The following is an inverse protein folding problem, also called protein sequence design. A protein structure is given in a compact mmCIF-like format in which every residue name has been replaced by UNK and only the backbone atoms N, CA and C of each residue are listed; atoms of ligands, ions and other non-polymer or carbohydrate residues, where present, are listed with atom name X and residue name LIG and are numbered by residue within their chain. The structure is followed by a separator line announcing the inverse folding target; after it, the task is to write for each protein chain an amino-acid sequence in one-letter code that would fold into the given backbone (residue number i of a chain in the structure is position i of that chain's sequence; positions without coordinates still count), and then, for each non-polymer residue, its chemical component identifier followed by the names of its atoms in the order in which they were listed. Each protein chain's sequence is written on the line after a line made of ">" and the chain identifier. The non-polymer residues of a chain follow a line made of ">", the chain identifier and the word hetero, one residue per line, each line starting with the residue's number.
data_IF_389657299324
#
_entry.id   IF_389657299324
#
_cell.length_a   1.000
_cell.length_b   1.000
_cell.length_c   1.000
_cell.angle_alpha   90.00
_cell.angle_beta   90.00
_cell.angle_gamma   90.00
#
_symmetry.space_group_name_H-M   'P 1'
#
loop_
_entity.id
_entity.type
_entity.pdbx_description
1 polymer ?
#
# COMPACT_ATOMS: atom_id res chain seq x y z
N UNK A 1 5.99 11.44 8.95
CA UNK A 1 4.97 11.26 8.92
C UNK A 1 4.37 10.01 8.38
N UNK A 2 3.24 9.14 9.09
CA UNK A 2 3.01 7.78 9.03
C UNK A 2 1.65 7.86 8.55
N UNK A 3 1.22 6.62 8.08
CA UNK A 3 -0.11 6.42 7.45
C UNK A 3 -0.61 5.12 7.90
N UNK A 4 -1.87 4.55 7.51
CA UNK A 4 -2.18 3.53 7.67
C UNK A 4 -3.17 2.37 6.65
N UNK A 5 -2.40 2.02 5.60
CA UNK A 5 -3.41 1.31 4.47
C UNK A 5 -3.80 0.36 4.59
N UNK A 6 -5.13 -0.23 4.01
CA UNK A 6 -5.57 -1.20 4.47
C UNK A 6 -5.59 -1.90 3.12
N UNK A 7 -4.95 -3.15 2.90
CA UNK A 7 -5.38 -3.23 1.49
C UNK A 7 -4.92 -5.31 2.07
N UNK A 8 -5.01 -6.39 0.50
CA UNK A 8 -5.06 -7.54 1.04
C UNK A 8 -5.41 -7.98 2.57
N UNK A 9 -7.18 -7.66 2.90
CA UNK A 9 -7.50 -7.66 4.18
C UNK A 9 -6.51 -7.56 5.33
N UNK A 10 -5.55 -6.56 5.24
CA UNK A 10 -4.77 -6.45 6.46
C UNK A 10 -4.12 -4.82 6.05
N UNK A 11 -3.91 -4.88 7.65
CA UNK A 11 -3.65 -2.86 7.79
C UNK A 11 -2.04 -3.18 7.49
N UNK A 12 -1.23 -2.09 6.72
CA UNK A 12 -0.14 -1.85 6.81
C UNK A 12 0.34 -0.03 7.63
N UNK A 13 1.01 -0.05 8.21
CA UNK A 13 1.79 0.97 8.76
C UNK A 13 3.31 1.56 7.35
N UNK A 14 2.93 2.88 6.83
CA UNK A 14 3.75 3.38 5.77
C UNK A 14 4.18 4.88 6.20
N UNK A 15 5.66 4.97 5.33
CA UNK A 15 6.31 6.24 5.43
C UNK A 15 6.37 6.37 3.87
N UNK A 16 6.10 7.53 4.23
CA UNK A 16 7.34 8.28 2.58
C UNK A 16 8.45 7.93 2.29
N UNK A 17 8.82 6.97 1.38
CA UNK A 17 9.87 6.17 0.90
C UNK A 17 10.28 4.85 1.21
N UNK A 18 9.11 3.99 2.13
CA UNK A 18 9.10 2.94 2.72
C UNK A 18 8.73 1.85 1.46
N UNK A 19 9.39 0.72 1.22
CA UNK A 19 9.07 -0.55 0.43
C UNK A 19 8.38 -1.76 1.56
N UNK A 20 7.38 -2.25 0.82
CA UNK A 20 6.42 -3.11 1.43
C UNK A 20 5.66 -3.96 0.65
N UNK A 21 6.41 -5.78 1.17
CA UNK A 21 5.84 -7.01 0.78
C UNK A 21 4.01 -7.00 0.85
N UNK A 22 3.38 -6.78 0.38
CA UNK A 22 1.94 -6.65 0.55
C UNK A 22 1.21 -8.18 -0.54
N UNK A 23 0.24 -8.84 -0.30
CA UNK A 23 -0.86 -8.85 -1.32
C UNK A 23 -0.60 -8.84 -3.08
N UNK A 24 -0.54 -9.47 -3.63
CA UNK A 24 -0.87 -9.21 -5.29
C UNK A 24 -1.85 -7.94 -5.75
N UNK A 25 -1.17 -7.22 -5.61
CA UNK A 25 -2.55 -6.18 -6.53
C UNK A 25 -2.76 -6.63 -7.78
N UNK A 26 -3.79 -6.17 -8.55
CA UNK A 26 -4.45 -6.37 -9.60
C UNK A 26 -3.95 -4.89 -10.53
N UNK A 27 -2.68 -4.70 -10.45
CA UNK A 27 -2.19 -3.27 -11.67
C UNK A 27 -0.82 -4.11 -11.97
N UNK A 28 0.25 -2.94 -12.95
CA UNK A 28 1.11 -3.58 -13.43
C UNK A 28 2.15 -3.28 -12.60
N UNK A 29 3.55 -3.50 -12.82
CA UNK A 29 4.51 -3.36 -12.26
C UNK A 29 5.21 -1.71 -12.74
N UNK A 30 5.43 -0.81 -11.94
CA UNK A 30 5.47 0.38 -12.01
C UNK A 30 4.43 1.42 -12.22
N UNK A 31 2.73 1.01 -11.99
CA UNK A 31 1.57 1.94 -12.15
C UNK A 31 1.66 2.57 -10.69
N UNK A 32 0.61 3.29 -10.73
CA UNK A 32 0.53 4.40 -9.73
C UNK A 32 -0.79 3.79 -9.08
N UNK A 33 -0.62 3.57 -7.73
CA UNK A 33 -2.29 2.62 -6.71
C UNK A 33 -1.97 4.16 -5.95
N UNK A 34 -3.59 3.99 -5.68
CA UNK A 34 -4.53 5.46 -4.90
C UNK A 34 -4.79 4.03 -3.57
N UNK A 35 -4.67 4.31 -2.73
CA UNK A 35 -5.45 3.55 -1.45
C UNK A 35 -6.18 4.61 -0.45
N UNK A 36 -7.42 4.57 -1.06
CA UNK A 36 -8.96 5.17 -0.64
C UNK A 36 -8.84 5.03 0.86
N UNK A 37 -8.41 4.03 1.66
CA UNK A 37 -8.67 3.58 3.16
C UNK A 37 -7.30 3.66 3.49
N UNK A 38 -7.06 4.80 4.54
CA UNK A 38 -5.92 5.46 5.07
C UNK A 38 -6.33 5.65 6.96
#
# INVERSE_FOLDING_TARGET
>A
MYAIIVTGGKQYKVSEGDTLFIEKLPVEAGDAVTFDQV
#
